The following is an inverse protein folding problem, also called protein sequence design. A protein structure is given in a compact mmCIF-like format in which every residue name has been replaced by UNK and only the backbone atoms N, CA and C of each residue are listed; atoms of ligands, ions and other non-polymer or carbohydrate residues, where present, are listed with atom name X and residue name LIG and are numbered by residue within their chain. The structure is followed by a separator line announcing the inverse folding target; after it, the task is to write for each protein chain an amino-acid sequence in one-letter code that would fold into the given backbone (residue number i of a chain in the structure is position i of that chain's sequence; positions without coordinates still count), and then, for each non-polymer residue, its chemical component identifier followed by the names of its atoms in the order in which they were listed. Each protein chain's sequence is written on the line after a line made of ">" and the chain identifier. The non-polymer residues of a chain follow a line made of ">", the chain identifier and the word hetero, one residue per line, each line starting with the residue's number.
data_IF_021680957417
#
_entry.id   IF_021680957417
#
_cell.length_a   1.000
_cell.length_b   1.000
_cell.length_c   1.000
_cell.angle_alpha   90.00
_cell.angle_beta   90.00
_cell.angle_gamma   90.00
#
_symmetry.space_group_name_H-M   'P 1'
#
loop_
_entity.id
_entity.type
_entity.pdbx_description
1 polymer ?
#
# COMPACT_ATOMS: atom_id res chain seq x y z
N UNK A 1 41.82 -29.95 25.10
CA UNK A 1 42.01 -30.04 23.74
C UNK A 1 41.06 -30.14 22.96
N UNK A 2 40.62 -29.42 21.73
CA UNK A 2 39.32 -29.63 21.11
C UNK A 2 38.25 -29.64 21.68
N UNK A 3 38.04 -28.35 21.15
CA UNK A 3 36.50 -27.42 21.06
C UNK A 3 36.34 -28.20 19.41
N UNK A 4 35.39 -28.94 19.66
CA UNK A 4 34.43 -29.14 18.29
C UNK A 4 33.79 -27.92 18.08
N UNK A 5 34.03 -26.80 16.91
CA UNK A 5 33.21 -25.98 16.57
C UNK A 5 31.88 -26.34 15.63
N UNK A 6 30.92 -26.62 16.26
CA UNK A 6 30.09 -27.35 15.44
C UNK A 6 29.37 -26.24 14.53
N UNK A 7 30.29 -25.63 13.47
CA UNK A 7 29.18 -24.78 12.59
C UNK A 7 28.40 -25.33 11.83
N UNK A 8 27.14 -25.30 12.68
CA UNK A 8 25.69 -25.86 11.98
C UNK A 8 25.76 -24.81 10.70
N UNK A 9 25.76 -25.80 9.28
CA UNK A 9 25.63 -24.95 7.78
C UNK A 9 24.23 -24.36 7.91
N UNK A 10 24.13 -22.85 7.99
CA UNK A 10 23.32 -22.24 7.75
C UNK A 10 22.31 -23.06 6.21
N UNK A 11 21.02 -23.50 6.93
CA UNK A 11 19.95 -23.45 5.49
C UNK A 11 20.06 -23.61 4.32
N UNK A 12 20.28 -24.27 3.76
CA UNK A 12 20.51 -23.80 2.23
C UNK A 12 18.91 -23.55 2.12
N UNK A 13 18.66 -22.20 1.36
CA UNK A 13 17.44 -21.81 1.21
C UNK A 13 17.78 -22.12 -0.64
N UNK A 14 16.43 -23.08 -0.57
CA UNK A 14 15.78 -23.82 -1.98
C UNK A 14 15.28 -22.70 -3.26
N UNK A 15 15.06 -23.06 -4.25
CA UNK A 15 14.79 -22.06 -4.85
C UNK A 15 12.64 -22.07 -4.48
N UNK A 16 12.42 -23.13 -3.94
CA UNK A 16 10.76 -22.54 -3.80
C UNK A 16 10.57 -21.95 -2.46
N UNK A 17 11.76 -21.91 -1.52
CA UNK A 17 11.56 -21.27 -0.17
C UNK A 17 12.26 -20.06 -0.69
N UNK A 18 12.56 -19.34 -1.59
CA UNK A 18 12.85 -17.98 -1.90
C UNK A 18 11.16 -17.62 -2.49
N UNK A 19 10.16 -18.22 -3.06
CA UNK A 19 9.19 -17.95 -3.65
C UNK A 19 8.03 -17.87 -2.34
N UNK A 20 8.21 -18.80 -1.41
CA UNK A 20 7.47 -18.97 -0.74
C UNK A 20 7.90 -17.31 0.76
N UNK A 21 9.10 -17.03 0.65
CA UNK A 21 9.48 -15.87 1.13
C UNK A 21 8.77 -14.62 0.34
N UNK A 22 8.88 -14.54 -0.81
CA UNK A 22 8.25 -13.53 -1.73
C UNK A 22 7.06 -13.05 -1.43
N UNK A 23 6.18 -14.29 -1.26
CA UNK A 23 4.86 -14.03 -0.92
C UNK A 23 4.58 -14.23 -0.01
N UNK A 24 5.26 -14.69 1.80
CA UNK A 24 4.64 -14.33 2.52
C UNK A 24 5.59 -12.69 3.06
N UNK A 25 6.43 -12.25 2.34
CA UNK A 25 6.74 -10.48 2.60
C UNK A 25 5.69 -9.92 2.01
N UNK A 26 5.01 -9.78 1.01
CA UNK A 26 3.66 -9.29 -0.07
C UNK A 26 2.78 -9.47 1.23
N UNK A 27 2.45 -10.71 1.74
CA UNK A 27 1.42 -10.96 2.48
C UNK A 27 0.95 -9.95 3.53
N UNK A 28 2.26 -9.82 4.50
CA UNK A 28 2.98 -9.43 5.90
C UNK A 28 2.67 -7.84 5.42
N UNK A 29 3.60 -7.43 4.02
CA UNK A 29 3.14 -6.08 3.79
C UNK A 29 1.36 -5.83 3.39
N UNK A 30 0.26 -6.55 2.93
CA UNK A 30 -0.96 -6.32 2.47
C UNK A 30 -1.43 -6.15 3.93
N UNK A 31 -1.39 -7.39 4.77
CA UNK A 31 -1.91 -7.18 6.07
C UNK A 31 -1.73 -6.01 7.14
N UNK A 32 -0.43 -5.54 7.11
CA UNK A 32 0.40 -4.10 7.55
C UNK A 32 -0.66 -2.58 6.67
N UNK A 33 -0.79 -2.79 5.47
CA UNK A 33 -1.05 -1.50 4.42
C UNK A 33 -2.73 -1.30 5.02
N UNK A 34 -3.52 -3.07 4.98
CA UNK A 34 -5.23 -2.94 5.50
C UNK A 34 -5.58 -2.39 6.64
N UNK A 35 -4.38 -2.76 8.08
CA UNK A 35 -4.48 -2.20 9.72
C UNK A 35 -4.24 -0.39 9.31
N UNK A 36 -3.93 -0.14 8.86
CA UNK A 36 -3.55 1.59 8.61
C UNK A 36 -5.03 2.04 7.63
N UNK A 37 -5.28 1.32 6.42
CA UNK A 37 -6.61 1.27 5.78
C UNK A 37 -8.07 1.49 6.03
N UNK A 38 -7.67 0.79 7.20
CA UNK A 38 -9.02 0.18 8.43
C UNK A 38 -9.00 1.34 9.20
N UNK A 39 -7.92 1.71 9.89
CA UNK A 39 -7.73 2.76 10.97
C UNK A 39 -8.44 4.01 10.23
N UNK A 40 -7.57 4.38 9.33
CA UNK A 40 -7.67 6.07 8.64
C UNK A 40 -9.44 6.49 8.09
N UNK A 41 -9.93 5.02 7.54
CA UNK A 41 -11.73 5.04 7.70
C UNK A 41 -12.15 5.21 9.32
N UNK A 42 -11.82 4.82 9.82
CA UNK A 42 -12.38 4.73 11.55
C UNK A 42 -12.15 5.64 12.12
N UNK A 43 -11.13 6.49 11.66
CA UNK A 43 -10.83 7.65 12.63
C UNK A 43 -12.13 9.21 11.41
N UNK A 44 -12.10 8.61 9.94
CA UNK A 44 -12.47 9.75 8.93
C UNK A 44 -14.05 9.42 9.58
N UNK A 45 -14.54 8.39 9.56
CA UNK A 45 -15.74 7.99 10.19
C UNK A 45 -16.29 8.52 11.13
N UNK A 46 -15.58 9.16 12.45
CA UNK A 46 -15.39 9.20 13.82
C UNK A 46 -15.53 10.52 13.62
N UNK A 47 -14.62 11.14 12.56
CA UNK A 47 -14.96 12.87 12.55
C UNK A 47 -15.93 13.09 11.82
N UNK A 48 -16.36 12.30 10.73
CA UNK A 48 -18.02 12.58 10.14
C UNK A 48 -18.92 13.18 11.39
N UNK A 49 -18.89 12.29 12.08
CA UNK A 49 -19.94 12.11 13.14
C UNK A 49 -20.07 12.70 13.99
N UNK A 50 -18.64 13.12 14.39
CA UNK A 50 -18.45 15.02 15.53
C UNK A 50 -18.89 16.01 15.01
N UNK A 51 -18.33 16.44 13.41
CA UNK A 51 -17.87 17.42 13.18
C UNK A 51 -19.54 18.05 11.69
N UNK A 52 -19.91 16.76 11.36
CA UNK A 52 -20.96 16.72 10.52
C UNK A 52 -20.75 17.56 8.78
N UNK A 53 -21.40 18.30 8.78
CA UNK A 53 -20.72 18.54 6.86
C UNK A 53 -20.13 19.45 6.63
N UNK A 54 -19.35 20.04 8.04
CA UNK A 54 -18.71 21.84 8.03
C UNK A 54 -17.05 21.21 7.42
N UNK A 55 -16.73 20.30 8.08
CA UNK A 55 -15.47 19.64 8.16
C UNK A 55 -15.59 18.58 7.36
N UNK A 56 -15.81 18.26 6.20
CA UNK A 56 -15.90 16.75 5.62
C UNK A 56 -14.80 16.75 4.49
N UNK A 57 -13.95 15.93 4.89
CA UNK A 57 -12.95 15.04 4.72
C UNK A 57 -13.28 14.70 3.37
N UNK A 58 -12.13 14.71 1.56
CA UNK A 58 -12.55 14.23 0.73
C UNK A 58 -11.29 12.93 -0.35
N UNK A 59 -10.63 13.09 0.73
CA UNK A 59 -9.76 11.79 0.42
C UNK A 59 -9.80 10.26 0.83
N UNK A 60 -9.75 9.63 0.30
CA UNK A 60 -9.90 8.60 0.24
C UNK A 60 -8.60 7.67 -0.18
N UNK A 61 -8.90 6.49 0.82
CA UNK A 61 -7.67 5.77 0.68
C UNK A 61 -8.13 4.21 0.40
N UNK A 62 -7.69 3.26 -0.77
CA UNK A 62 -7.71 1.72 -1.02
C UNK A 62 -6.84 0.88 -1.25
N UNK A 63 -6.67 -0.28 -0.73
CA UNK A 63 -5.97 -1.39 -1.16
C UNK A 63 -6.61 -1.82 -2.80
N UNK A 64 -5.51 -2.07 -4.22
CA UNK A 64 -5.54 -2.38 -5.18
C UNK A 64 -5.11 -4.15 -4.98
N UNK A 65 -5.43 -5.04 -5.16
CA UNK A 65 -4.91 -6.35 -5.42
C UNK A 65 -6.04 -7.51 -6.69
N UNK A 66 -4.88 -8.00 -7.32
CA UNK A 66 -5.20 -9.11 -8.38
C UNK A 66 -4.97 -10.47 -7.58
N UNK A 67 -5.74 -11.20 -7.70
CA UNK A 67 -5.95 -12.62 -7.05
C UNK A 67 -4.79 -13.44 -7.39
N UNK A 68 -4.19 -13.18 -8.65
CA UNK A 68 -3.25 -14.11 -9.24
C UNK A 68 -1.99 -13.26 -8.90
N UNK A 69 -1.84 -12.16 -8.32
CA UNK A 69 -0.66 -11.28 -7.84
C UNK A 69 0.54 -11.29 -6.86
N UNK A 70 1.32 -11.29 -6.38
CA UNK A 70 2.03 -11.23 -5.08
C UNK A 70 2.48 -9.85 -5.01
N UNK A 71 1.18 -9.07 -5.58
CA UNK A 71 1.43 -7.34 -5.10
C UNK A 71 0.02 -6.66 -5.54
N UNK A 72 0.03 -5.72 -4.85
CA UNK A 72 -0.85 -4.78 -4.39
C UNK A 72 -0.35 -3.27 -5.01
N UNK A 73 -1.58 -2.53 -5.25
CA UNK A 73 -0.71 -1.08 -5.15
C UNK A 73 -2.16 -0.50 -3.85
N UNK A 74 -1.34 0.35 -2.88
CA UNK A 74 -2.19 1.35 -2.20
C UNK A 74 -2.31 2.96 -3.08
N UNK A 75 -3.55 2.96 -2.83
CA UNK A 75 -3.62 4.47 -3.66
C UNK A 75 -4.73 5.45 -2.96
N UNK A 76 -4.29 6.67 -3.27
CA UNK A 76 -5.16 8.13 -2.69
C UNK A 76 -6.39 8.41 -4.09
N UNK A 77 -7.36 8.42 -3.64
CA UNK A 77 -8.30 9.05 -4.60
C UNK A 77 -8.90 10.45 -3.76
N UNK A 78 -9.53 10.99 -4.56
CA UNK A 78 -10.28 12.22 -4.29
C UNK A 78 -11.74 11.39 -4.36
N UNK A 79 -13.38 11.96 -3.48
CA UNK A 79 -14.20 11.11 -3.41
C UNK A 79 -14.85 12.34 -3.53
N UNK A 80 -15.93 11.88 -4.97
CA UNK A 80 -16.65 12.97 -5.32
C UNK A 80 -17.78 12.58 -5.94
N UNK A 81 -18.83 13.46 -5.87
CA UNK A 81 -20.28 12.54 -6.60
C UNK A 81 -19.86 13.15 -8.09
N UNK A 82 -21.29 12.44 -8.82
CA UNK A 82 -21.21 12.63 -10.19
C UNK A 82 -23.10 12.70 -10.48
N UNK A 83 -23.07 13.26 -11.00
CA UNK A 83 -24.81 13.07 -11.68
C UNK A 83 -25.02 12.93 -12.58
N UNK A 84 -25.81 11.38 -12.33
CA UNK A 84 -26.15 10.91 -13.64
C UNK A 84 -27.55 10.22 -13.32
N UNK A 85 -28.09 10.14 -14.83
CA UNK A 85 -29.93 9.83 -14.82
C UNK A 85 -30.85 10.41 -13.36
N UNK A 86 -30.18 11.96 -13.11
CA UNK A 86 -31.12 12.51 -11.80
C UNK A 86 -30.24 12.31 -10.73
N UNK A 87 -29.52 11.31 -10.60
CA UNK A 87 -29.51 10.95 -8.84
C UNK A 87 -27.46 10.78 -8.79
N UNK A 88 -27.22 11.42 -7.95
CA UNK A 88 -26.18 11.65 -7.05
C UNK A 88 -25.40 10.30 -6.84
N UNK A 89 -23.93 9.77 -7.90
CA UNK A 89 -23.45 8.88 -7.80
C UNK A 89 -22.18 8.71 -6.76
N UNK A 90 -21.57 8.17 -5.82
CA UNK A 90 -20.30 8.61 -5.42
C UNK A 90 -19.29 8.08 -6.32
N UNK A 91 -17.99 8.68 -6.73
CA UNK A 91 -17.04 8.17 -7.47
C UNK A 91 -15.62 8.39 -6.74
N UNK A 92 -14.67 7.50 -6.97
CA UNK A 92 -13.26 7.92 -6.61
C UNK A 92 -12.96 8.41 -7.83
N UNK A 93 -12.03 9.94 -7.84
CA UNK A 93 -11.48 10.68 -8.74
C UNK A 93 -9.86 10.29 -8.93
N UNK A 94 -8.99 9.41 -9.60
CA UNK A 94 -8.21 8.87 -9.73
C UNK A 94 -7.09 10.32 -9.61
N UNK A 95 -6.06 10.09 -8.23
CA UNK A 95 -5.21 11.15 -8.06
C UNK A 95 -3.74 10.91 -8.59
N UNK A 96 -3.11 11.16 -9.31
CA UNK A 96 -1.90 11.46 -10.40
C UNK A 96 -1.04 11.36 -8.56
N UNK A 97 0.14 10.52 -8.35
CA UNK A 97 1.09 9.87 -7.94
C UNK A 97 2.22 10.56 -8.21
N UNK A 98 2.77 11.02 -9.76
CA UNK A 98 3.83 10.91 -10.24
C UNK A 98 4.95 10.12 -9.97
N UNK A 99 6.52 10.77 -10.38
CA UNK A 99 7.34 9.63 -9.99
C UNK A 99 7.63 9.59 -8.81
N UNK A 100 7.96 8.55 -8.35
CA UNK A 100 8.83 7.62 -6.96
C UNK A 100 7.23 6.73 -6.50
N UNK A 101 7.77 7.07 -5.11
CA UNK A 101 6.63 6.01 -4.34
C UNK A 101 5.85 6.71 -3.83
N UNK A 102 6.04 8.37 -3.36
CA UNK A 102 5.19 9.23 -2.72
C UNK A 102 4.47 9.87 -3.85
N UNK A 103 3.23 10.57 -3.44
CA UNK A 103 1.80 11.50 -3.71
C UNK A 103 2.56 12.57 -3.45
N UNK A 104 2.56 14.08 -4.02
CA UNK A 104 2.56 14.93 -4.37
C UNK A 104 1.36 15.85 -3.43
N UNK A 105 1.66 15.61 -1.79
CA UNK A 105 0.52 15.96 -1.38
C UNK A 105 0.17 17.18 -1.26
N UNK A 106 0.99 18.39 -1.07
CA UNK A 106 0.84 19.45 -1.16
C UNK A 106 -0.43 20.02 -2.08
N UNK A 107 -0.28 19.45 -3.40
CA UNK A 107 -0.94 19.43 -4.45
C UNK A 107 -2.48 18.51 -4.69
N UNK A 108 -1.90 17.74 -4.26
CA UNK A 108 -3.39 16.92 -3.96
C UNK A 108 -4.59 17.39 -2.68
N UNK A 109 -4.20 17.94 -1.67
CA UNK A 109 -4.45 18.04 -0.11
C UNK A 109 -5.09 19.31 -0.24
N UNK A 110 -4.84 20.18 -1.40
CA UNK A 110 -5.20 21.57 -1.74
C UNK A 110 -6.61 22.09 -1.75
N UNK A 111 -6.84 22.43 -0.44
CA UNK A 111 -8.47 22.84 0.30
C UNK A 111 -9.05 21.57 1.00
N UNK A 112 -8.64 20.92 1.08
CA UNK A 112 -8.89 19.72 2.50
C UNK A 112 -8.92 20.22 3.65
N UNK A 113 -9.66 19.92 4.93
CA UNK A 113 -9.40 20.56 6.23
C UNK A 113 -8.17 19.90 6.82
N UNK A 114 -7.63 20.90 7.45
CA UNK A 114 -5.90 20.80 8.29
C UNK A 114 -6.19 19.03 9.02
N UNK A 115 -6.99 18.53 9.46
CA UNK A 115 -6.75 17.87 9.93
C UNK A 115 -6.88 16.16 9.00
N UNK A 116 -7.35 16.37 7.75
CA UNK A 116 -7.33 15.72 7.09
C UNK A 116 -5.89 15.57 6.15
N UNK A 117 -5.41 16.60 6.46
CA UNK A 117 -3.89 17.30 5.69
C UNK A 117 -2.90 16.46 6.76
N UNK A 118 -2.73 16.55 8.19
CA UNK A 118 -2.31 15.73 8.67
C UNK A 118 -2.27 14.51 8.53
N UNK A 119 -3.35 14.01 9.12
CA UNK A 119 -3.96 12.66 8.96
C UNK A 119 -2.91 11.83 7.34
N UNK A 120 -3.51 12.00 6.14
CA UNK A 120 -2.79 12.19 4.95
C UNK A 120 -1.30 11.83 5.43
N UNK A 121 -0.56 12.94 5.61
CA UNK A 121 0.76 12.95 5.76
C UNK A 121 1.35 12.36 6.58
N UNK A 122 0.71 11.95 7.62
CA UNK A 122 1.39 10.76 8.57
C UNK A 122 1.33 9.70 7.77
N UNK A 123 0.08 8.94 7.02
CA UNK A 123 -0.15 7.75 6.58
C UNK A 123 0.87 7.39 5.45
N UNK A 124 0.73 8.80 4.39
CA UNK A 124 1.84 8.67 2.85
C UNK A 124 3.63 8.25 3.47
N UNK A 125 3.51 8.49 4.31
CA UNK A 125 5.27 8.35 5.00
C UNK A 125 5.17 6.86 5.10
N UNK A 126 4.06 6.11 5.69
CA UNK A 126 4.42 4.85 5.92
C UNK A 126 3.56 4.02 4.10
N UNK A 127 2.89 4.94 3.66
CA UNK A 127 2.46 3.76 2.37
C UNK A 127 3.93 3.97 1.33
N UNK A 128 4.31 4.91 1.36
CA UNK A 128 5.53 5.25 0.49
C UNK A 128 7.01 3.83 0.87
N UNK A 129 6.81 4.05 2.24
CA UNK A 129 8.05 3.29 2.80
C UNK A 129 6.89 1.35 2.32
N UNK A 130 5.89 0.86 2.25
CA UNK A 130 4.99 -0.46 1.94
C UNK A 130 5.37 0.14 0.34
N UNK A 131 5.00 0.90 -0.53
CA UNK A 131 5.15 0.99 -1.97
C UNK A 131 6.57 0.65 -2.59
N UNK A 132 7.64 1.17 -1.98
CA UNK A 132 9.21 0.82 -2.32
C UNK A 132 9.44 -0.46 -1.65
N UNK A 133 8.58 -1.51 -0.81
CA UNK A 133 9.14 -2.76 -0.44
C UNK A 133 8.34 -3.35 -1.24
N UNK A 134 6.95 -3.47 -2.02
CA UNK A 134 6.07 -4.12 -2.93
C UNK A 134 7.20 -4.16 -4.30
N UNK A 135 7.86 -2.80 -4.37
CA UNK A 135 8.32 -2.74 -5.68
C UNK A 135 9.41 -3.43 -5.30
N UNK A 136 10.36 -3.53 -4.68
CA UNK A 136 11.42 -4.08 -4.47
C UNK A 136 11.38 -5.87 -4.78
N UNK A 137 10.10 -6.32 -3.93
CA UNK A 137 10.09 -7.86 -4.08
C UNK A 137 9.26 -7.91 -5.43
N UNK A 138 8.53 -7.59 -6.08
CA UNK A 138 8.25 -7.53 -7.24
C UNK A 138 9.32 -7.75 -8.75
N UNK A 139 10.25 -6.65 -8.10
CA UNK A 139 11.38 -7.32 -8.92
C UNK A 139 12.35 -8.08 -8.77
N UNK A 140 12.36 -8.41 -7.51
CA UNK A 140 13.05 -9.86 -7.09
C UNK A 140 12.62 -10.91 -7.61
N UNK A 141 11.27 -10.90 -7.84
CA UNK A 141 10.53 -12.02 -7.88
C UNK A 141 10.70 -12.15 -9.68
N UNK A 142 10.42 -10.85 -9.96
CA UNK A 142 10.44 -10.69 -11.87
C UNK A 142 12.60 -11.11 -12.24
N UNK A 143 13.22 -10.87 -11.82
CA UNK A 143 14.41 -11.36 -12.14
C UNK A 143 14.63 -12.75 -11.63
N UNK A 144 14.61 -13.85 -10.34
CA UNK A 144 14.05 -15.31 -10.44
C UNK A 144 13.50 -15.92 -11.64
N UNK A 145 12.40 -15.27 -11.75
CA UNK A 145 11.22 -16.29 -12.82
C UNK A 145 12.21 -16.10 -14.16
N UNK A 146 13.15 -14.72 -14.70
CA UNK A 146 14.15 -14.70 -15.41
C UNK A 146 14.96 -15.33 -15.30
N UNK A 147 15.98 -15.54 -14.18
CA UNK A 147 17.10 -17.03 -14.18
C UNK A 147 16.18 -18.72 -14.29
N UNK A 148 15.06 -18.72 -13.45
CA UNK A 148 14.24 -19.85 -14.29
C UNK A 148 14.12 -20.44 -15.47
N UNK A 149 14.10 -19.34 -16.49
CA UNK A 149 14.18 -19.59 -17.75
C UNK A 149 15.08 -19.60 -18.13
N UNK A 150 16.14 -19.16 -17.92
CA UNK A 150 17.61 -19.14 -18.60
C UNK A 150 18.06 -20.20 -18.13
N UNK A 151 18.12 -21.00 -17.12
CA UNK A 151 18.21 -22.19 -16.59
C UNK A 151 17.85 -23.50 -17.55
N UNK A 152 16.74 -23.05 -17.93
CA UNK A 152 15.95 -24.70 -18.94
C UNK A 152 16.44 -24.07 -20.17
#
# INVERSE_FOLDING_TARGET
>A
MNDKNTLNPLPVMSEDDLVRWIESQSEQLHAQARMLVDDYWRQLKSRHQKFGTTEVGRIGVRIRRRESSFSFSIEWYRMATLRQNGQNKPIAQYLKKGQGYRYPLQRILKGEPDWEVALVEELENEFAAMRKQIDCLGKIRDAFANYRKAKQ
#
